data_IF_151922523108
#
_entry.id   IF_151922523108
#
_cell.length_a   1.000
_cell.length_b   1.000
_cell.length_c   1.000
_cell.angle_alpha   90.00
_cell.angle_beta   90.00
_cell.angle_gamma   90.00
#
_symmetry.space_group_name_H-M   'P 1'
#
loop_
_entity.id
_entity.type
_entity.pdbx_description
1 polymer ?
#
# COMPACT_ATOMS: atom_id res chain seq x y z
N UNK A 1 -6.37 1.76 -21.21
CA UNK A 1 -6.94 1.76 -19.42
C UNK A 1 -5.45 0.99 -19.09
N UNK A 2 -4.71 1.40 -18.18
CA UNK A 2 -3.55 1.29 -17.36
C UNK A 2 -4.00 -0.10 -16.05
N UNK A 3 -4.23 -1.06 -16.22
CA UNK A 3 -4.78 -2.13 -15.31
C UNK A 3 -3.39 -2.31 -14.51
N UNK A 4 -3.72 -2.58 -12.83
CA UNK A 4 -2.76 -3.24 -11.78
C UNK A 4 -3.49 -4.11 -11.18
N UNK A 5 -2.70 -5.75 -10.55
CA UNK A 5 -2.73 -6.74 -9.87
C UNK A 5 -3.04 -5.77 -8.65
N UNK A 6 -3.86 -5.09 -7.45
CA UNK A 6 -4.18 -5.33 -6.31
C UNK A 6 -4.22 -6.33 -5.66
N UNK A 7 -3.71 -6.39 -4.09
CA UNK A 7 -3.69 -7.33 -3.82
C UNK A 7 -4.52 -6.77 -2.50
N UNK A 8 -5.70 -7.39 -1.76
CA UNK A 8 -6.30 -6.84 -0.55
C UNK A 8 -7.13 -7.45 0.65
N UNK A 9 -7.12 -6.97 1.90
CA UNK A 9 -7.74 -7.83 2.74
C UNK A 9 -7.54 -6.90 3.75
N UNK A 10 -9.44 -6.93 4.28
CA UNK A 10 -9.75 -6.38 5.32
C UNK A 10 -10.41 -7.44 6.00
N UNK A 11 -10.13 -8.82 6.27
CA UNK A 11 -10.55 -9.49 7.78
C UNK A 11 -11.74 -9.70 7.74
N UNK A 12 -13.15 -9.13 6.92
CA UNK A 12 -14.63 -9.22 7.39
C UNK A 12 -15.01 -9.43 5.83
N UNK A 13 -14.84 -8.77 4.64
CA UNK A 13 -15.96 -8.90 3.81
C UNK A 13 -15.51 -9.30 2.30
N UNK A 14 -13.62 -8.34 2.33
CA UNK A 14 -13.05 -8.39 0.69
C UNK A 14 -11.39 -8.61 1.46
N UNK A 15 -11.38 -10.33 0.89
CA UNK A 15 -9.94 -10.70 1.14
C UNK A 15 -9.40 -11.03 -0.82
N UNK A 16 -8.93 -10.73 -1.09
CA UNK A 16 -8.05 -11.36 -2.42
C UNK A 16 -7.46 -10.44 -3.19
N UNK A 17 -7.50 -11.22 -4.26
CA UNK A 17 -6.46 -9.93 -5.72
C UNK A 17 -7.32 -10.06 -6.58
N UNK A 18 -6.89 -8.93 -7.53
CA UNK A 18 -7.78 -8.08 -8.83
C UNK A 18 -7.32 -7.72 -9.46
N UNK A 19 -7.52 -7.81 -10.38
CA UNK A 19 -6.87 -6.90 -12.03
C UNK A 19 -7.55 -5.63 -12.06
N UNK A 20 -7.29 -3.99 -11.39
CA UNK A 20 -8.39 -3.07 -11.54
C UNK A 20 -7.70 -1.66 -12.78
N UNK A 21 -8.71 -1.58 -12.82
CA UNK A 21 -8.15 0.17 -13.24
C UNK A 21 -8.43 1.15 -12.20
N UNK A 22 -8.42 2.43 -12.38
CA UNK A 22 -7.94 3.62 -11.25
C UNK A 22 -8.93 4.06 -10.76
N UNK A 23 -10.29 3.89 -11.31
CA UNK A 23 -11.32 3.94 -10.25
C UNK A 23 -11.90 2.88 -10.01
N UNK A 24 -11.66 1.65 -10.17
CA UNK A 24 -12.23 0.75 -9.69
C UNK A 24 -10.97 0.30 -8.35
N UNK A 25 -10.02 0.42 -8.10
CA UNK A 25 -9.07 1.10 -7.28
C UNK A 25 -9.48 2.01 -6.42
N UNK A 26 -10.34 2.98 -6.63
CA UNK A 26 -10.42 3.81 -6.14
C UNK A 26 -11.71 3.65 -5.16
N UNK A 27 -13.09 2.74 -5.63
CA UNK A 27 -13.97 1.79 -5.15
C UNK A 27 -13.84 1.39 -4.45
N UNK A 28 -12.30 0.42 -4.86
CA UNK A 28 -11.83 -0.46 -3.83
C UNK A 28 -11.54 0.37 -2.37
N UNK A 29 -10.24 0.90 -2.53
CA UNK A 29 -10.24 1.70 -1.24
C UNK A 29 -11.40 2.21 0.04
N UNK A 30 -12.38 3.09 -0.92
CA UNK A 30 -13.63 3.25 -0.50
C UNK A 30 -14.27 2.54 0.26
N UNK A 31 -14.43 0.76 -0.14
CA UNK A 31 -15.55 -0.18 0.69
C UNK A 31 -14.68 -0.91 1.46
N UNK A 32 -12.73 -1.31 1.48
CA UNK A 32 -12.57 -1.92 1.96
C UNK A 32 -13.19 -1.38 3.97
N UNK A 33 -13.74 -1.90 4.99
CA UNK A 33 -13.34 -2.11 6.35
C UNK A 33 -12.46 -2.26 6.83
N UNK A 34 -11.79 -0.44 6.71
CA UNK A 34 -10.40 -0.14 7.30
C UNK A 34 -10.29 -0.22 9.10
N UNK A 35 -9.72 -1.52 9.09
CA UNK A 35 -9.83 -1.97 10.80
C UNK A 35 -7.77 -2.42 10.92
N UNK A 36 -7.65 -2.37 11.93
CA UNK A 36 -6.02 -2.66 12.30
C UNK A 36 -6.06 -4.47 11.82
N UNK A 37 -4.55 -4.86 10.91
CA UNK A 37 -4.70 -5.51 9.63
C UNK A 37 -5.27 -5.02 8.56
N UNK A 38 -6.03 -4.46 8.41
CA UNK A 38 -6.43 -4.23 6.75
C UNK A 38 -5.27 -3.78 5.97
N UNK A 39 -5.10 -4.11 4.94
CA UNK A 39 -4.53 -4.01 3.83
C UNK A 39 -4.50 -3.71 2.56
N UNK A 40 -4.40 -3.11 1.45
CA UNK A 40 -3.70 -2.55 0.15
C UNK A 40 -2.63 -2.32 -0.37
N UNK A 41 -1.86 -3.77 -1.33
CA UNK A 41 -0.84 -2.88 -1.73
C UNK A 41 -1.13 -3.65 -3.56
N UNK A 42 -0.06 -3.28 -4.69
CA UNK A 42 0.07 -2.84 -5.68
C UNK A 42 1.58 -3.00 -5.99
N UNK A 43 2.55 -3.61 -7.30
CA UNK A 43 3.53 -3.05 -7.66
C UNK A 43 3.34 -1.68 -8.63
N UNK A 44 4.03 -0.72 -8.03
CA UNK A 44 4.36 0.48 -8.81
C UNK A 44 5.47 -0.28 -10.25
N UNK A 45 6.47 -1.07 -10.05
CA UNK A 45 7.02 -1.17 -11.10
C UNK A 45 7.56 -2.46 -11.25
N UNK A 46 8.41 -2.91 -12.28
CA UNK A 46 9.51 -4.78 -12.01
C UNK A 46 9.74 -4.56 -10.56
N UNK A 47 10.35 -3.84 -9.67
CA UNK A 47 11.32 -3.63 -8.59
C UNK A 47 10.35 -3.31 -7.04
N UNK A 48 9.30 -2.30 -7.37
CA UNK A 48 8.72 -1.54 -6.31
C UNK A 48 7.16 -1.62 -5.75
N UNK A 49 6.72 -1.80 -4.94
CA UNK A 49 5.38 -2.35 -4.13
C UNK A 49 5.01 -1.04 -3.55
N UNK A 50 3.97 -0.20 -3.74
CA UNK A 50 3.13 0.41 -3.21
C UNK A 50 2.08 -0.63 -2.02
N UNK A 51 1.74 0.12 -0.87
CA UNK A 51 1.73 -0.65 0.73
C UNK A 51 1.05 0.09 1.10
N UNK A 52 -0.10 -0.13 1.48
CA UNK A 52 -1.48 1.07 2.19
C UNK A 52 -1.59 0.05 3.40
N UNK A 53 -1.90 0.11 4.61
CA UNK A 53 -2.33 -0.04 6.10
C UNK A 53 -2.79 0.58 6.65
N UNK A 54 -4.20 0.08 7.37
CA UNK A 54 -4.75 0.76 8.01
C UNK A 54 -3.88 1.42 9.65
N UNK A 55 -3.88 2.84 9.95
CA UNK A 55 -2.84 3.21 11.42
C UNK A 55 -4.09 3.25 12.37
N UNK A 56 -4.86 4.47 12.04
CA UNK A 56 -6.09 5.05 13.49
C UNK A 56 -6.78 5.72 12.50
N UNK A 57 -7.96 6.39 12.78
CA UNK A 57 -9.03 7.03 12.59
C UNK A 57 -9.28 7.74 11.27
N UNK A 58 -8.93 7.02 10.43
CA UNK A 58 -9.08 7.83 8.88
C UNK A 58 -7.16 7.95 8.57
N UNK A 59 -6.40 7.82 9.29
CA UNK A 59 -4.86 7.74 8.98
C UNK A 59 -4.35 6.24 8.86
N UNK A 60 -3.81 6.30 7.70
CA UNK A 60 -3.42 5.28 7.23
C UNK A 60 -1.42 5.23 7.39
N UNK A 61 -1.18 3.98 7.10
CA UNK A 61 0.71 3.96 7.19
C UNK A 61 0.61 3.50 5.63
N UNK A 62 1.54 4.64 5.07
CA UNK A 62 1.82 3.99 3.27
C UNK A 62 3.36 4.10 3.08
N UNK A 63 3.86 2.53 2.97
CA UNK A 63 5.10 2.16 2.79
C UNK A 63 4.99 2.06 1.10
N UNK A 64 6.76 2.08 0.68
CA UNK A 64 7.59 1.51 -0.61
C UNK A 64 8.19 0.24 -0.15
N UNK A 65 8.19 -0.49 -0.70
CA UNK A 65 8.91 -1.93 -0.63
C UNK A 65 9.67 -2.17 -1.51
N UNK A 66 11.01 -2.56 -1.51
CA UNK A 66 11.36 -3.67 -2.62
C UNK A 66 11.50 -4.74 -2.62
N UNK A 67 10.18 -5.43 -3.97
CA UNK A 67 9.84 -6.74 -3.64
C UNK A 67 11.31 -7.85 -4.34
N UNK A 68 12.53 -7.55 -4.35
CA UNK A 68 13.35 -7.83 -4.72
C UNK A 68 14.27 -8.58 -3.09
N UNK A 69 13.84 -7.39 -2.42
CA UNK A 69 14.49 -7.43 -1.07
C UNK A 69 13.98 -7.65 0.50
N UNK A 70 12.39 -7.54 0.04
CA UNK A 70 11.57 -7.74 1.39
C UNK A 70 11.74 -6.59 2.18
N UNK A 71 12.02 -5.16 1.84
CA UNK A 71 12.49 -4.00 2.55
C UNK A 71 11.68 -3.50 2.12
N UNK A 72 11.08 -2.79 3.53
CA UNK A 72 10.40 -1.29 3.05
C UNK A 72 11.76 -0.10 3.19
N UNK A 73 11.51 0.55 2.23
CA UNK A 73 12.82 1.79 2.42
C UNK A 73 12.38 3.40 2.28
N UNK A 74 10.73 3.55 2.25
CA UNK A 74 10.45 4.51 2.29
C UNK A 74 8.82 4.45 3.67
N UNK A 75 8.55 5.58 4.37
CA UNK A 75 7.06 5.33 4.64
C UNK A 75 6.73 6.63 5.04
N UNK A 76 5.02 6.66 4.72
CA UNK A 76 4.30 8.42 5.24
C UNK A 76 3.07 7.50 5.92
N UNK A 77 3.07 8.63 6.66
CA UNK A 77 1.50 8.87 7.37
C UNK A 77 1.03 9.83 6.16
N UNK A 78 -0.39 9.12 5.95
CA UNK A 78 -1.47 9.63 4.61
C UNK A 78 -3.15 9.75 5.75
N UNK A 79 -3.74 10.70 5.15
CA UNK A 79 -5.03 11.10 5.24
C UNK A 79 -5.60 10.11 3.97
N UNK A 80 -6.83 9.84 3.72
CA UNK A 80 -7.38 8.97 2.80
C UNK A 80 -7.19 9.97 1.26
N UNK A 81 -7.40 10.59 1.27
CA UNK A 81 -7.07 12.22 0.33
C UNK A 81 -5.86 11.88 -0.66
N UNK A 82 -4.88 11.97 0.54
CA UNK A 82 -3.53 11.31 0.17
C UNK A 82 -3.04 10.12 -0.22
N UNK A 83 -3.65 9.60 -0.05
CA UNK A 83 -3.69 7.62 -0.52
C UNK A 83 -4.43 8.10 -1.39
N UNK A 84 -5.26 8.38 -1.95
CA UNK A 84 -6.02 8.38 -3.52
C UNK A 84 -4.99 8.79 -4.51
N UNK A 85 -4.71 10.43 -3.70
CA UNK A 85 -3.86 10.84 -5.10
C UNK A 85 -1.98 10.06 -4.97
N UNK A 86 -1.78 9.13 -4.12
CA UNK A 86 -0.80 8.29 -4.69
C UNK A 86 -1.05 7.13 -5.10
N UNK A 87 -2.70 6.83 -4.91
CA UNK A 87 -2.89 5.48 -5.90
C UNK A 87 -2.86 5.78 -7.12
N UNK A 88 -3.94 7.12 -7.67
CA UNK A 88 -3.45 7.98 -9.14
C UNK A 88 -2.22 7.94 -9.50
N UNK A 89 -1.44 8.57 -8.54
CA UNK A 89 0.01 8.78 -9.36
C UNK A 89 0.94 7.83 -9.91
N UNK A 90 0.86 6.53 -9.18
CA UNK A 90 1.26 5.35 -9.10
C UNK A 90 0.70 4.19 -10.23
N UNK A 91 -0.85 4.61 -10.41
CA UNK A 91 -1.45 4.31 -11.92
C UNK A 91 -0.99 4.68 -12.99
N UNK A 92 -0.77 6.06 -13.06
CA UNK A 92 -0.04 6.86 -13.91
C UNK A 92 1.38 7.23 -14.54
N UNK A 93 2.16 6.81 -13.24
CA UNK A 93 4.08 7.01 -13.40
C UNK A 93 4.48 5.68 -12.84
N UNK A 94 4.98 4.62 -13.36
CA UNK A 94 5.66 3.73 -12.53
C UNK A 94 7.15 3.81 -12.21
N UNK A 95 7.31 5.37 -11.19
CA UNK A 95 8.63 5.43 -10.70
C UNK A 95 8.14 5.85 -9.22
N UNK A 96 8.78 5.59 -8.25
CA UNK A 96 8.84 6.05 -6.89
C UNK A 96 9.07 7.54 -6.71
N UNK A 97 7.66 7.91 -5.91
CA UNK A 97 7.96 9.32 -5.36
C UNK A 97 8.93 9.65 -4.10
N UNK A 98 9.66 9.87 -3.95
CA UNK A 98 10.15 10.87 -2.03
C UNK A 98 9.52 11.69 -1.91
N UNK A 99 8.52 12.23 -1.95
CA UNK A 99 7.85 13.37 -1.65
C UNK A 99 7.08 13.43 -0.41
N UNK A 100 7.59 13.65 0.86
CA UNK A 100 7.23 13.54 2.04
C UNK A 100 6.88 12.50 2.26
N UNK A 101 7.82 11.27 2.21
CA UNK A 101 8.18 10.05 2.02
C UNK A 101 9.62 10.63 3.38
N UNK A 102 9.64 9.42 4.48
CA UNK A 102 10.42 9.27 5.53
C UNK A 102 11.22 8.43 5.22
N UNK A 103 12.81 8.03 5.06
CA UNK A 103 13.69 7.22 4.64
C UNK A 103 13.85 6.33 5.68
N UNK A 104 13.51 5.44 5.39
CA UNK A 104 13.54 3.75 6.80
C UNK A 104 14.88 3.19 6.61
N UNK A 105 15.36 3.26 8.00
CA UNK A 105 16.88 2.52 7.81
C UNK A 105 16.38 0.97 7.83
N UNK A 106 18.01 0.99 6.60
CA UNK A 106 17.93 -0.74 6.53
C UNK A 106 17.80 -1.71 7.32
N UNK A 107 18.49 -1.11 8.96
CA UNK A 107 18.24 -1.85 10.11
C UNK A 107 16.60 -2.41 10.60
N UNK A 108 15.84 -1.85 10.38
CA UNK A 108 14.61 -1.66 10.84
C UNK A 108 13.74 -2.91 10.43
N UNK A 109 13.60 -3.82 10.62
CA UNK A 109 12.22 -4.84 10.65
C UNK A 109 11.31 -5.44 9.59
N UNK A 110 11.68 -6.22 8.82
CA UNK A 110 10.83 -6.73 7.69
C UNK A 110 9.80 -6.88 7.03
N UNK A 111 8.79 -6.40 6.37
CA UNK A 111 7.05 -7.28 5.99
C UNK A 111 7.25 -8.29 6.95
N UNK A 112 7.74 -9.49 6.77
CA UNK A 112 8.07 -10.68 7.18
C UNK A 112 7.89 -10.43 9.26
N UNK A 113 8.26 -9.69 9.42
CA UNK A 113 8.89 -9.62 10.74
C UNK A 113 7.55 -8.86 11.65
N UNK A 114 6.86 -7.70 10.58
CA UNK A 114 5.84 -7.37 11.37
C UNK A 114 4.81 -8.76 11.10
N UNK A 115 4.67 -9.47 10.10
CA UNK A 115 3.70 -10.41 9.60
C UNK A 115 3.61 -11.91 10.86
N UNK A 116 5.17 -11.74 11.54
CA UNK A 116 5.29 -12.54 12.43
C UNK A 116 4.95 -12.08 13.53
N UNK A 117 4.69 -10.99 14.10
CA UNK A 117 4.29 -10.65 15.17
C UNK A 117 2.40 -10.76 15.51
N UNK A 118 1.92 -10.46 14.36
CA UNK A 118 0.58 -10.59 14.51
C UNK A 118 -0.32 -11.54 15.02
N UNK A 119 0.51 -12.73 14.07
CA UNK A 119 -0.17 -14.21 14.39
C UNK A 119 0.51 -14.74 15.72
#
# INVERSE_FOLDING_TARGET
MNTKKIVYNDYDNLTGESFLDMDQAFDLFGTLNWQKGTFLYFDINESETFQVFYQKEGLYLVEIANDSEDMVYLQKFADADQVRNLIQYYFEHQVVSTDGFYAVPIETKTLSDVMRETN
#
